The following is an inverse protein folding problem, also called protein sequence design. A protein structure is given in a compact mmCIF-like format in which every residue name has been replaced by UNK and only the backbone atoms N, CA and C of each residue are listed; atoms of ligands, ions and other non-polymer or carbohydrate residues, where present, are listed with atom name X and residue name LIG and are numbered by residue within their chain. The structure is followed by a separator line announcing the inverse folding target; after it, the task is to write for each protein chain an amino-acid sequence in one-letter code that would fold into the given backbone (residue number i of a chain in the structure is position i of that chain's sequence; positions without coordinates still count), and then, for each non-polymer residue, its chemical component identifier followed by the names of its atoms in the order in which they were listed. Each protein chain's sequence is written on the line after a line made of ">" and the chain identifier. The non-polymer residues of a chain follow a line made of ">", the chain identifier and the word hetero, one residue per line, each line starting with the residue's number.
data_IF_319741034961
#
_entry.id   IF_319741034961
#
_cell.length_a   1.000
_cell.length_b   1.000
_cell.length_c   1.000
_cell.angle_alpha   90.00
_cell.angle_beta   90.00
_cell.angle_gamma   90.00
#
_symmetry.space_group_name_H-M   'P 1'
#
loop_
_entity.id
_entity.type
_entity.pdbx_description
1 polymer ?
#
# COMPACT_ATOMS: atom_id res chain seq x y z
N UNK A 1 45.21 -40.35 18.54
CA UNK A 1 46.01 -39.05 19.54
C UNK A 1 44.47 -37.68 19.12
N UNK A 2 43.86 -37.09 20.16
CA UNK A 2 43.57 -37.14 21.29
C UNK A 2 42.81 -36.10 21.86
N UNK A 3 42.00 -36.30 22.94
CA UNK A 3 41.36 -35.48 23.96
C UNK A 3 40.10 -34.75 23.63
N UNK A 4 38.71 -34.94 23.82
CA UNK A 4 37.76 -34.84 24.82
C UNK A 4 37.86 -32.97 25.35
N UNK A 5 36.34 -32.30 25.35
CA UNK A 5 35.57 -31.50 26.57
C UNK A 5 35.69 -29.79 25.82
N UNK A 6 34.61 -29.45 25.76
CA UNK A 6 34.12 -28.36 26.63
C UNK A 6 32.30 -28.73 26.48
N UNK A 7 31.64 -29.22 27.46
CA UNK A 7 30.36 -29.35 27.41
C UNK A 7 30.11 -27.41 26.99
N UNK A 8 29.10 -26.82 26.81
CA UNK A 8 27.98 -25.60 26.77
C UNK A 8 26.71 -26.17 26.22
N UNK A 9 25.68 -26.48 27.28
CA UNK A 9 24.43 -26.60 26.62
C UNK A 9 24.25 -24.92 26.54
N UNK A 10 23.75 -24.47 25.84
CA UNK A 10 23.02 -23.07 25.97
C UNK A 10 21.54 -23.58 26.00
N UNK A 11 20.67 -23.70 27.42
CA UNK A 11 19.18 -23.43 27.48
C UNK A 11 18.62 -23.20 26.58
N UNK A 12 17.82 -24.57 26.19
CA UNK A 12 16.68 -24.36 25.89
C UNK A 12 15.45 -23.47 26.29
N UNK A 13 15.82 -21.57 26.32
CA UNK A 13 14.40 -21.16 27.01
C UNK A 13 13.78 -21.16 25.86
N UNK A 14 12.53 -21.83 26.17
CA UNK A 14 11.30 -21.77 25.33
C UNK A 14 10.08 -20.58 25.87
N UNK A 15 10.42 -19.66 25.37
CA UNK A 15 9.66 -18.24 25.98
C UNK A 15 8.43 -18.03 24.95
N UNK A 16 7.38 -18.63 24.81
CA UNK A 16 6.02 -18.77 24.26
C UNK A 16 5.51 -17.40 24.88
N UNK A 17 4.59 -16.81 23.96
CA UNK A 17 3.21 -15.93 24.49
C UNK A 17 3.84 -14.19 24.49
N UNK A 18 3.14 -13.69 23.25
CA UNK A 18 3.43 -12.17 23.51
C UNK A 18 3.04 -11.19 21.76
N UNK A 19 3.21 -11.90 20.88
CA UNK A 19 2.23 -11.39 19.60
C UNK A 19 1.75 -10.80 19.98
N UNK A 20 1.52 -9.30 19.89
CA UNK A 20 0.69 -8.89 19.74
C UNK A 20 1.32 -8.27 18.40
N UNK A 21 0.30 -9.36 17.13
CA UNK A 21 0.47 -8.45 15.52
C UNK A 21 -0.45 -7.17 16.02
N UNK A 22 0.12 -6.18 16.39
CA UNK A 22 -0.61 -4.72 16.17
C UNK A 22 -1.11 -4.96 14.68
N UNK A 23 -2.66 -4.88 15.06
CA UNK A 23 -3.69 -4.46 13.84
C UNK A 23 -3.11 -3.40 13.07
N UNK A 24 -2.01 -3.22 13.00
CA UNK A 24 -2.19 -2.16 11.69
C UNK A 24 -2.91 -2.97 10.40
N UNK A 25 -3.63 -2.26 10.59
CA UNK A 25 -4.63 -2.42 9.32
C UNK A 25 -4.05 -3.01 7.95
N UNK A 26 -4.43 -4.09 7.23
CA UNK A 26 -3.09 -4.28 6.04
C UNK A 26 -3.36 -3.73 5.47
N UNK A 27 -2.58 -2.48 4.77
CA UNK A 27 -1.84 -2.35 3.79
C UNK A 27 -1.73 -2.60 2.74
N UNK A 28 -2.35 -2.55 1.45
CA UNK A 28 -2.13 -2.98 0.51
C UNK A 28 -2.41 -2.99 -0.86
N UNK A 29 -1.76 -3.18 -1.71
CA UNK A 29 -2.23 -2.22 -3.36
C UNK A 29 -1.60 -3.43 -4.05
N UNK A 30 -2.45 -3.41 -5.29
CA UNK A 30 -2.46 -4.01 -6.39
C UNK A 30 -2.17 -3.49 -7.74
N UNK A 31 -1.80 -3.68 -9.24
CA UNK A 31 -2.45 -2.93 -10.47
C UNK A 31 -1.71 -3.84 -11.17
N UNK A 32 -2.72 -3.45 -12.37
CA UNK A 32 -2.76 -4.06 -13.77
C UNK A 32 -2.65 -3.01 -14.99
N UNK A 33 -2.03 -3.21 -15.65
CA UNK A 33 -1.91 -2.22 -16.57
C UNK A 33 -2.10 -2.75 -18.29
N UNK A 34 -3.19 -2.14 -19.08
CA UNK A 34 -3.39 -3.52 -20.22
C UNK A 34 -3.34 -1.91 -21.39
N UNK A 35 -2.68 -2.03 -22.24
CA UNK A 35 -3.13 -0.74 -23.82
C UNK A 35 -3.02 0.82 -22.98
N UNK A 36 -1.98 1.13 -22.00
CA UNK A 36 -1.22 2.28 -21.41
C UNK A 36 -2.72 2.81 -20.84
N UNK A 37 -3.32 2.04 -19.78
CA UNK A 37 -4.51 1.99 -18.49
C UNK A 37 -4.09 1.13 -17.83
N UNK A 38 -3.92 1.78 -16.47
CA UNK A 38 -3.11 0.86 -15.29
C UNK A 38 -4.83 0.66 -14.19
N UNK A 39 -5.24 0.02 -14.12
CA UNK A 39 -6.31 -0.35 -12.99
C UNK A 39 -5.32 -0.76 -11.64
N UNK A 40 -6.05 0.20 -10.23
CA UNK A 40 -5.02 0.33 -9.10
C UNK A 40 -6.43 -0.16 -8.38
N UNK A 41 -5.90 -1.39 -7.20
CA UNK A 41 -6.63 -0.91 -5.70
C UNK A 41 -5.26 -0.74 -4.86
N UNK A 42 -6.09 -0.07 -4.03
CA UNK A 42 -5.46 0.57 -2.58
C UNK A 42 -6.27 0.27 -1.66
N UNK A 43 -5.89 -0.35 -0.25
CA UNK A 43 -6.56 -0.71 0.80
C UNK A 43 -5.34 0.17 2.07
N UNK A 44 -5.85 1.01 2.33
CA UNK A 44 -5.50 1.69 3.53
C UNK A 44 -4.89 3.03 2.69
N UNK A 45 -5.20 3.68 3.59
CA UNK A 45 -4.32 5.73 3.37
C UNK A 45 -2.76 5.58 3.76
N UNK A 46 -2.38 6.74 3.34
CA UNK A 46 -0.90 6.71 4.07
C UNK A 46 0.08 6.27 2.68
N UNK A 47 -0.09 5.85 1.89
CA UNK A 47 1.01 4.47 0.94
C UNK A 47 1.17 5.29 -0.25
N UNK A 48 2.47 5.25 -0.98
CA UNK A 48 2.91 5.18 -1.97
C UNK A 48 3.11 3.91 -3.10
N UNK A 49 2.39 3.65 -4.17
CA UNK A 49 2.41 2.68 -5.15
C UNK A 49 2.79 3.31 -6.25
N UNK A 50 3.79 2.54 -6.71
CA UNK A 50 4.64 2.94 -8.27
C UNK A 50 3.54 2.14 -9.03
N UNK A 51 3.10 3.03 -10.11
CA UNK A 51 2.26 2.66 -11.46
C UNK A 51 2.51 2.88 -12.54
N UNK A 52 3.60 2.22 -13.56
CA UNK A 52 3.52 2.47 -14.63
C UNK A 52 4.62 3.46 -14.72
N UNK A 53 6.20 3.65 -14.00
CA UNK A 53 6.92 4.43 -13.69
C UNK A 53 6.53 5.69 -12.92
N UNK A 54 5.28 5.88 -12.15
CA UNK A 54 4.65 6.77 -11.72
C UNK A 54 4.86 6.54 -10.02
N UNK A 55 5.33 7.34 -9.44
CA UNK A 55 4.68 7.75 -8.04
C UNK A 55 3.07 7.90 -7.60
N UNK A 56 2.43 7.34 -7.29
CA UNK A 56 0.97 7.66 -6.80
C UNK A 56 1.04 7.58 -5.51
N UNK A 57 1.41 8.38 -4.11
CA UNK A 57 0.82 8.34 -3.02
C UNK A 57 -0.71 8.61 -2.40
N UNK A 58 -1.47 7.92 -1.96
CA UNK A 58 -2.50 8.04 -1.79
C UNK A 58 -2.72 8.49 -0.09
N UNK A 59 -3.12 9.48 0.08
CA UNK A 59 -3.08 10.14 1.25
C UNK A 59 -4.49 9.93 2.26
N UNK A 60 -5.30 9.63 1.97
CA UNK A 60 -6.47 9.30 2.55
C UNK A 60 -7.56 8.87 1.40
N UNK A 61 -8.00 7.94 2.12
CA UNK A 61 -9.49 7.15 1.63
C UNK A 61 -10.41 7.44 2.46
N UNK A 62 -11.91 8.12 2.00
CA UNK A 62 -13.24 8.30 3.06
C UNK A 62 -14.41 7.70 1.88
N UNK A 63 -15.27 7.84 2.51
CA UNK A 63 -16.58 7.23 1.37
C UNK A 63 -17.01 8.51 0.24
N UNK A 64 -16.35 9.48 0.37
CA UNK A 64 -17.03 10.52 -0.83
C UNK A 64 -15.87 10.34 -1.57
N UNK A 65 -14.77 9.89 -1.28
CA UNK A 65 -13.24 10.33 -2.37
C UNK A 65 -11.49 9.83 -2.05
N UNK A 66 -10.82 9.56 -2.44
CA UNK A 66 -9.67 9.97 -2.52
C UNK A 66 -8.88 10.95 -2.29
N UNK A 67 -8.00 11.16 -1.30
CA UNK A 67 -6.97 12.66 -1.61
C UNK A 67 -5.67 11.72 -2.31
N UNK A 68 -4.95 11.91 -3.49
CA UNK A 68 -3.78 11.75 -4.20
C UNK A 68 -3.20 12.55 -4.80
N UNK A 69 -1.34 12.25 -4.57
CA UNK A 69 -0.78 13.11 -5.54
C UNK A 69 -0.05 11.81 -6.51
N UNK A 70 0.67 12.49 -7.76
CA UNK A 70 1.52 11.78 -8.50
C UNK A 70 2.62 12.46 -8.41
N UNK A 71 4.20 12.31 -8.84
CA UNK A 71 5.23 12.29 -8.80
C UNK A 71 5.54 13.92 -7.93
N UNK A 72 5.28 13.47 -6.84
CA UNK A 72 5.12 14.89 -6.10
C UNK A 72 4.34 16.14 -6.36
N UNK A 73 3.39 15.58 -7.12
CA UNK A 73 2.39 16.82 -7.45
C UNK A 73 1.33 17.39 -6.51
N UNK A 74 1.44 18.55 -6.12
CA UNK A 74 0.14 19.20 -5.40
C UNK A 74 -0.90 17.56 -4.96
N UNK A 75 -1.71 17.58 -4.27
CA UNK A 75 -2.22 16.34 -3.73
C UNK A 75 -3.84 16.88 -4.81
N UNK A 76 -4.34 16.43 -4.49
CA UNK A 76 -5.78 16.62 -5.29
C UNK A 76 -6.39 15.54 -4.71
N UNK A 77 -8.14 16.00 -4.44
CA UNK A 77 -8.77 15.61 -3.85
C UNK A 77 -10.28 14.64 -5.12
N UNK A 78 -10.12 13.76 -5.31
CA UNK A 78 -11.21 12.96 -6.59
C UNK A 78 -12.50 12.20 -6.01
N UNK A 79 -13.42 12.67 -5.97
CA UNK A 79 -14.93 12.19 -5.41
C UNK A 79 -15.12 10.83 -6.27
N UNK A 80 -15.89 9.55 -6.22
CA UNK A 80 -16.08 8.34 -6.37
C UNK A 80 -16.71 8.81 -7.96
N UNK A 81 -16.41 8.15 -8.56
CA UNK A 81 -17.33 8.07 -10.50
C UNK A 81 -16.35 9.22 -10.76
N UNK A 82 -15.68 10.11 -10.22
CA UNK A 82 -14.82 11.31 -10.64
C UNK A 82 -13.65 11.28 -11.33
N UNK A 83 -13.30 12.06 -12.11
CA UNK A 83 -11.99 11.95 -12.79
C UNK A 83 -10.97 13.64 -12.62
N UNK A 84 -10.24 12.81 -12.35
CA UNK A 84 -9.10 14.46 -12.25
C UNK A 84 -7.71 14.45 -12.86
N UNK A 85 -7.33 15.31 -13.26
CA UNK A 85 -5.59 15.33 -14.01
C UNK A 85 -4.58 15.77 -12.31
N UNK A 86 -3.90 14.57 -11.78
CA UNK A 86 -3.18 14.93 -11.21
C UNK A 86 -1.46 14.28 -11.28
N UNK A 87 -0.85 15.67 -11.53
CA UNK A 87 0.84 15.96 -12.05
C UNK A 87 0.46 15.31 -13.36
N UNK A 88 1.61 14.48 -14.04
CA UNK A 88 1.46 13.95 -15.21
C UNK A 88 0.23 13.13 -15.37
N UNK A 89 -0.67 12.40 -14.81
CA UNK A 89 -1.12 11.54 -15.32
C UNK A 89 -2.54 11.89 -14.80
N UNK A 90 -3.96 11.05 -15.30
CA UNK A 90 -5.20 11.40 -15.44
C UNK A 90 -5.44 10.21 -14.39
N UNK A 91 -6.33 10.67 -13.15
CA UNK A 91 -6.78 9.59 -12.19
C UNK A 91 -7.97 9.58 -11.84
N UNK A 92 -8.91 8.30 -12.72
CA UNK A 92 -10.44 7.84 -12.32
C UNK A 92 -10.85 7.27 -10.93
N UNK A 93 -11.46 7.66 -10.47
CA UNK A 93 -11.81 6.73 -9.13
C UNK A 93 -13.13 6.30 -9.65
N UNK A 94 -13.25 4.84 -9.26
CA UNK A 94 -14.20 3.47 -9.75
C UNK A 94 -14.95 3.39 -8.71
N UNK A 95 -14.42 3.34 -7.99
CA UNK A 95 -14.99 2.64 -6.33
C UNK A 95 -14.55 3.02 -5.36
N UNK A 96 -14.97 3.28 -4.29
CA UNK A 96 -14.81 3.03 -2.83
C UNK A 96 -15.82 2.58 -1.94
N UNK A 97 -15.14 1.37 -0.98
CA UNK A 97 -15.48 0.37 -0.01
C UNK A 97 -14.42 0.60 1.12
N UNK A 98 -14.84 0.97 1.80
CA UNK A 98 -14.35 1.46 3.21
C UNK A 98 -13.29 2.04 3.43
N UNK A 99 -11.97 1.71 3.38
CA UNK A 99 -10.70 1.57 3.29
C UNK A 99 -10.06 1.59 1.92
N UNK A 100 -10.94 0.86 1.31
CA UNK A 100 -10.36 0.30 -0.35
C UNK A 100 -10.73 1.55 -1.39
N UNK A 101 -9.75 1.73 -2.25
CA UNK A 101 -10.15 2.61 -3.05
C UNK A 101 -9.66 1.82 -4.51
N UNK A 102 -10.72 1.77 -5.72
CA UNK A 102 -10.16 1.27 -7.13
C UNK A 102 -10.40 2.45 -7.82
N UNK A 103 -9.14 2.44 -8.84
CA UNK A 103 -9.22 3.77 -9.64
C UNK A 103 -8.49 3.35 -10.94
N UNK A 104 -8.31 4.01 -11.90
CA UNK A 104 -7.53 3.95 -13.28
C UNK A 104 -6.63 5.07 -13.07
N UNK A 105 -5.92 4.63 -13.95
CA UNK A 105 -4.60 5.51 -14.58
C UNK A 105 -4.35 5.50 -15.94
N UNK A 106 -4.12 6.86 -16.54
CA UNK A 106 -3.98 6.92 -17.63
C UNK A 106 -3.54 7.94 -18.32
#
# INVERSE_FOLDING_TARGET
>A
MGVYVKRAVPVLAAAAAGGVLVLGGCQSNSHSCVNGKCHVTVTGAGQTVEVNDVDVTVSRISGQGMTVSADGSAPATIASGQRARVGPVTITVTSIEGDKVKFDLS
#
